data_IF_741359791599
#
_entry.id   IF_741359791599
#
_cell.length_a   1.000
_cell.length_b   1.000
_cell.length_c   1.000
_cell.angle_alpha   90.00
_cell.angle_beta   90.00
_cell.angle_gamma   90.00
#
_symmetry.space_group_name_H-M   'P 1'
#
loop_
_entity.id
_entity.type
_entity.pdbx_description
1 polymer ?
#
# COMPACT_ATOMS: atom_id res chain seq x y z
N UNK A 1 26.51 -6.90 -0.56
CA UNK A 1 25.40 -8.13 -1.16
C UNK A 1 25.59 -9.09 0.07
N UNK A 2 24.86 -9.08 0.86
CA UNK A 2 24.14 -10.00 1.70
C UNK A 2 24.08 -11.18 0.63
N UNK A 3 24.55 -12.65 1.03
CA UNK A 3 24.23 -13.65 -0.12
C UNK A 3 22.45 -13.97 0.08
N UNK A 4 22.27 -13.87 -1.61
CA UNK A 4 20.88 -14.11 -1.50
C UNK A 4 20.79 -15.86 -1.41
N UNK A 5 19.76 -15.84 -0.09
CA UNK A 5 19.90 -17.33 -0.01
C UNK A 5 19.37 -18.15 -1.17
N UNK A 6 20.03 -19.28 -1.37
CA UNK A 6 20.67 -20.34 -2.46
C UNK A 6 19.00 -21.06 -2.81
N UNK A 7 18.32 -20.37 -2.68
CA UNK A 7 16.71 -20.71 -2.55
C UNK A 7 15.61 -20.68 -3.84
N UNK A 8 15.22 -21.59 -4.04
CA UNK A 8 14.18 -21.60 -5.38
C UNK A 8 13.45 -20.39 -4.73
N UNK A 9 13.42 -19.64 -5.83
CA UNK A 9 12.32 -18.48 -5.92
C UNK A 9 10.66 -18.94 -6.01
N UNK A 10 10.58 -19.77 -6.28
CA UNK A 10 9.24 -20.69 -6.37
C UNK A 10 8.49 -21.35 -5.34
N UNK A 11 9.50 -22.41 -4.78
CA UNK A 11 9.12 -23.08 -3.78
C UNK A 11 10.56 -23.01 -2.52
N UNK A 12 11.27 -22.46 -2.35
CA UNK A 12 12.28 -21.97 -1.51
C UNK A 12 13.14 -23.28 -1.37
N UNK A 13 13.02 -24.08 -1.84
CA UNK A 13 14.41 -25.48 -2.02
C UNK A 13 15.48 -24.79 -2.77
N UNK A 14 16.64 -25.79 -2.16
CA UNK A 14 17.66 -25.53 -2.84
C UNK A 14 17.53 -25.27 -4.29
N UNK A 15 18.49 -24.28 -4.80
CA UNK A 15 18.25 -23.90 -6.15
C UNK A 15 19.90 -23.21 -6.77
N UNK A 16 20.00 -23.56 -8.08
CA UNK A 16 20.60 -22.98 -9.29
C UNK A 16 20.67 -21.85 -9.37
N UNK A 17 21.98 -20.74 -10.17
CA UNK A 17 21.74 -19.37 -10.51
C UNK A 17 20.54 -19.37 -11.64
N UNK A 18 19.98 -18.79 -12.05
CA UNK A 18 19.42 -18.15 -13.39
C UNK A 18 20.96 -18.03 -14.50
N UNK A 19 21.41 -18.84 -15.17
CA UNK A 19 22.40 -18.32 -16.02
C UNK A 19 22.59 -17.27 -17.04
N UNK A 20 21.21 -16.16 -17.11
CA UNK A 20 21.26 -15.12 -17.75
C UNK A 20 21.58 -14.49 -16.61
N UNK A 21 20.79 -14.05 -15.84
CA UNK A 21 21.27 -12.63 -14.96
C UNK A 21 22.03 -13.17 -13.83
N UNK A 22 22.15 -13.86 -13.46
CA UNK A 22 22.79 -14.89 -11.70
C UNK A 22 22.98 -14.13 -10.62
N UNK A 23 21.41 -13.90 -10.72
CA UNK A 23 20.71 -13.64 -9.53
C UNK A 23 19.72 -14.29 -8.84
N UNK A 24 18.87 -14.63 -9.47
CA UNK A 24 17.79 -15.43 -8.59
C UNK A 24 18.15 -16.94 -9.07
N UNK A 25 17.71 -17.77 -8.45
CA UNK A 25 17.62 -19.63 -7.97
C UNK A 25 16.43 -20.37 -8.49
N UNK A 26 17.08 -21.01 -9.32
CA UNK A 26 15.64 -22.11 -9.08
C UNK A 26 16.24 -23.31 -8.93
N UNK A 27 15.70 -24.20 -8.18
CA UNK A 27 15.70 -25.81 -7.81
C UNK A 27 16.03 -26.88 -9.55
N UNK A 28 15.03 -26.03 -10.20
CA UNK A 28 15.60 -26.85 -11.62
C UNK A 28 14.56 -26.00 -12.81
N UNK A 29 14.19 -26.87 -14.40
CA UNK A 29 13.72 -26.17 -14.94
C UNK A 29 12.26 -26.02 -15.60
N UNK A 30 11.49 -26.65 -14.23
CA UNK A 30 9.47 -26.72 -13.57
C UNK A 30 9.08 -25.03 -12.81
N UNK A 31 10.25 -24.97 -12.04
CA UNK A 31 10.34 -23.84 -11.14
C UNK A 31 10.69 -22.27 -12.21
N UNK A 32 11.61 -23.06 -12.86
CA UNK A 32 12.68 -21.63 -13.52
C UNK A 32 11.35 -21.04 -15.03
N UNK A 33 10.93 -22.37 -15.31
CA UNK A 33 9.25 -22.12 -16.86
C UNK A 33 8.69 -21.57 -15.83
N UNK A 34 7.61 -22.25 -14.52
CA UNK A 34 6.78 -21.76 -14.21
C UNK A 34 6.97 -19.34 -13.87
N UNK A 35 7.70 -19.42 -13.00
CA UNK A 35 8.57 -17.81 -13.20
C UNK A 35 8.75 -16.79 -14.04
N UNK A 36 9.09 -18.09 -15.49
CA UNK A 36 9.42 -17.35 -16.56
C UNK A 36 8.99 -16.35 -16.99
N UNK A 37 7.45 -16.07 -17.23
CA UNK A 37 6.90 -14.83 -18.06
C UNK A 37 7.10 -13.68 -17.02
N UNK A 38 6.71 -13.88 -16.32
CA UNK A 38 7.26 -12.68 -15.02
C UNK A 38 8.81 -12.35 -15.04
N UNK A 39 10.11 -13.29 -14.70
CA UNK A 39 11.32 -13.10 -14.33
C UNK A 39 12.14 -12.26 -15.71
N UNK A 40 11.53 -12.79 -16.91
CA UNK A 40 11.74 -12.44 -18.41
C UNK A 40 11.72 -10.86 -18.45
N UNK A 41 11.03 -10.04 -18.06
CA UNK A 41 11.12 -9.12 -17.68
C UNK A 41 11.86 -8.30 -17.03
N UNK A 42 12.71 -8.49 -16.55
CA UNK A 42 13.57 -7.66 -15.29
C UNK A 42 15.06 -8.81 -15.79
N UNK A 43 14.72 -9.82 -15.98
CA UNK A 43 16.32 -11.10 -16.22
C UNK A 43 17.35 -10.35 -16.64
N UNK A 44 16.98 -9.87 -18.23
CA UNK A 44 18.55 -9.11 -19.27
C UNK A 44 18.80 -7.62 -18.14
N UNK A 45 17.60 -6.86 -18.22
CA UNK A 45 18.20 -5.68 -17.59
C UNK A 45 19.00 -5.84 -16.45
N UNK A 46 18.83 -6.80 -15.54
CA UNK A 46 19.95 -6.94 -14.39
C UNK A 46 20.93 -6.85 -14.13
N UNK A 47 21.26 -6.99 -15.43
CA UNK A 47 22.96 -7.41 -15.31
C UNK A 47 23.32 -5.74 -15.46
N UNK A 48 22.87 -4.93 -16.04
CA UNK A 48 23.31 -3.12 -16.51
C UNK A 48 22.91 -2.59 -14.89
N UNK A 49 22.24 -2.95 -14.23
CA UNK A 49 21.47 -2.54 -13.01
C UNK A 49 22.49 -3.63 -11.81
N UNK A 50 23.40 -3.95 -11.94
CA UNK A 50 23.80 -4.88 -11.08
C UNK A 50 24.67 -4.19 -9.81
N UNK A 51 25.35 -2.98 -10.26
CA UNK A 51 26.35 -2.27 -9.53
C UNK A 51 25.99 -0.89 -9.50
N UNK A 52 25.59 -0.30 -8.43
CA UNK A 52 25.45 0.96 -8.25
C UNK A 52 25.85 2.00 -8.94
N UNK A 53 25.46 3.25 -10.11
CA UNK A 53 26.66 4.13 -10.18
C UNK A 53 27.37 5.22 -9.46
N UNK A 54 27.43 5.21 -8.48
CA UNK A 54 27.54 6.29 -7.20
C UNK A 54 27.57 5.59 -5.83
N UNK A 55 28.39 6.15 -4.58
CA UNK A 55 27.75 6.28 -3.23
C UNK A 55 26.12 6.46 -3.18
N UNK A 56 25.37 6.24 -2.37
CA UNK A 56 24.10 6.94 -1.88
C UNK A 56 23.08 6.66 -2.80
N UNK A 57 22.91 5.54 -3.66
CA UNK A 57 22.09 4.87 -4.55
C UNK A 57 21.67 3.61 -4.06
N UNK A 58 20.48 3.53 -3.90
CA UNK A 58 19.66 2.06 -4.49
C UNK A 58 19.13 2.07 -5.48
N UNK A 59 18.84 0.46 -6.04
CA UNK A 59 18.25 -0.27 -6.87
C UNK A 59 16.43 -0.43 -6.62
N UNK A 60 15.94 0.14 -7.78
CA UNK A 60 14.41 0.48 -7.26
C UNK A 60 13.71 -0.37 -8.74
N UNK A 61 12.54 -1.05 -8.41
CA UNK A 61 12.05 -1.34 -9.34
C UNK A 61 10.93 -0.37 -10.26
N UNK A 62 10.78 0.42 -11.43
CA UNK A 62 10.27 1.55 -12.02
C UNK A 62 9.02 0.52 -12.93
N UNK A 63 7.84 1.22 -12.77
CA UNK A 63 6.49 0.28 -13.51
C UNK A 63 6.39 2.13 -14.31
N UNK A 64 6.92 2.21 -15.23
CA UNK A 64 6.21 3.30 -16.20
C UNK A 64 5.10 3.12 -16.58
N UNK A 65 3.93 4.01 -16.66
CA UNK A 65 2.65 3.61 -17.72
C UNK A 65 2.88 3.79 -18.34
N UNK A 66 3.66 4.38 -19.43
CA UNK A 66 3.49 4.37 -20.88
C UNK A 66 4.05 3.05 -21.54
N UNK A 67 4.82 1.99 -20.49
CA UNK A 67 5.40 0.93 -21.16
C UNK A 67 4.98 -0.40 -20.24
N UNK A 68 4.82 -1.66 -21.08
CA UNK A 68 4.17 -2.95 -20.44
C UNK A 68 5.40 -2.87 -19.68
N UNK A 69 6.54 -3.03 -19.80
CA UNK A 69 7.77 -3.37 -19.10
C UNK A 69 7.98 -2.77 -17.68
N UNK A 70 8.73 -3.43 -16.66
CA UNK A 70 9.21 -2.92 -15.69
C UNK A 70 10.74 -3.03 -15.91
N UNK A 71 11.16 -1.88 -15.31
CA UNK A 71 12.76 -1.77 -15.44
C UNK A 71 13.18 -1.29 -14.04
N UNK A 72 14.90 -1.03 -13.66
CA UNK A 72 15.50 -1.17 -13.03
C UNK A 72 16.33 -0.38 -12.94
N UNK A 73 15.84 1.17 -11.83
CA UNK A 73 16.66 2.52 -11.90
C UNK A 73 17.76 2.53 -10.75
N UNK A 74 18.34 3.14 -10.61
CA UNK A 74 19.07 3.72 -9.45
C UNK A 74 18.88 5.45 -9.14
N UNK A 75 17.94 5.03 -7.64
CA UNK A 75 18.18 6.60 -7.56
C UNK A 75 18.99 6.84 -5.73
N UNK A 76 18.65 8.44 -6.05
CA UNK A 76 19.80 8.96 -5.11
C UNK A 76 19.17 8.43 -3.31
N UNK A 77 19.09 8.04 -2.47
CA UNK A 77 19.02 7.71 -1.15
C UNK A 77 18.82 9.24 -0.53
N UNK A 78 17.73 9.44 0.35
CA UNK A 78 17.48 10.78 0.79
C UNK A 78 18.62 10.69 1.86
N UNK A 79 19.05 12.18 2.63
CA UNK A 79 19.97 11.73 3.72
C UNK A 79 18.75 11.69 4.84
N UNK A 80 19.37 10.80 6.12
CA UNK A 80 18.24 11.07 7.37
C UNK A 80 18.56 9.63 7.44
N UNK A 81 17.63 9.63 8.78
CA UNK A 81 17.58 7.73 9.45
C UNK A 81 16.45 7.09 8.75
N UNK A 82 15.74 7.69 7.73
CA UNK A 82 14.85 6.62 7.13
C UNK A 82 15.81 7.06 5.29
N UNK A 83 16.05 5.93 4.90
CA UNK A 83 16.88 5.64 4.02
C UNK A 83 15.83 5.67 2.82
N UNK A 84 15.34 6.10 1.42
CA UNK A 84 14.46 6.09 0.85
C UNK A 84 15.03 6.91 -0.45
N UNK A 85 14.41 5.97 -1.69
CA UNK A 85 14.70 7.25 -2.83
C UNK A 85 14.14 8.67 -3.11
N UNK A 86 14.91 9.74 -3.70
CA UNK A 86 14.58 10.78 -3.88
C UNK A 86 13.78 10.65 -5.71
N UNK A 87 12.45 10.34 -5.65
CA UNK A 87 12.29 10.21 -6.91
C UNK A 87 12.25 11.32 -7.86
N UNK A 88 12.66 12.30 -7.65
CA UNK A 88 12.66 14.01 -8.12
C UNK A 88 11.15 14.49 -8.93
N UNK A 89 11.37 13.95 -10.21
CA UNK A 89 10.26 14.49 -11.58
C UNK A 89 9.43 13.23 -11.87
N UNK A 90 10.20 12.03 -11.57
CA UNK A 90 9.77 10.44 -11.49
C UNK A 90 7.82 10.80 -11.70
N UNK A 91 7.73 11.46 -10.68
CA UNK A 91 5.97 11.39 -10.38
C UNK A 91 5.38 12.75 -11.37
N UNK A 92 6.14 12.83 -12.07
CA UNK A 92 5.77 14.20 -12.73
C UNK A 92 5.58 15.24 -11.45
N UNK A 93 4.62 16.39 -12.31
CA UNK A 93 3.71 17.53 -11.40
C UNK A 93 2.59 17.79 -12.01
N UNK A 94 1.51 18.20 -11.41
CA UNK A 94 0.18 18.50 -11.47
C UNK A 94 -0.66 17.65 -10.54
N UNK A 95 -1.91 18.43 -9.95
CA UNK A 95 -2.68 18.16 -8.68
C UNK A 95 -3.15 19.21 -8.22
N UNK A 96 -3.71 18.69 -6.63
CA UNK A 96 -4.70 20.00 -5.83
C UNK A 96 -3.31 21.23 -5.74
N UNK A 97 -2.44 20.79 -5.72
CA UNK A 97 -0.95 21.56 -5.41
C UNK A 97 -0.67 22.92 -6.49
N UNK A 98 -1.53 22.39 -8.08
CA UNK A 98 -1.50 23.26 -8.99
C UNK A 98 -0.24 22.94 -10.07
N UNK A 99 0.18 23.89 -11.28
CA UNK A 99 0.74 23.64 -12.37
C UNK A 99 2.00 24.28 -11.45
N UNK A 100 3.29 23.13 -11.84
CA UNK A 100 4.81 23.14 -11.56
C UNK A 100 5.11 22.56 -10.05
N UNK A 101 3.62 22.40 -9.24
CA UNK A 101 4.28 21.26 -8.25
C UNK A 101 4.31 19.63 -8.04
N UNK A 102 4.79 19.28 -7.66
CA UNK A 102 5.09 18.05 -8.05
C UNK A 102 3.75 17.09 -7.12
N UNK A 103 3.76 15.64 -8.20
CA UNK A 103 2.14 15.37 -7.95
C UNK A 103 2.25 14.71 -6.54
N UNK A 104 1.23 15.08 -6.15
CA UNK A 104 0.58 14.08 -4.53
C UNK A 104 0.73 12.56 -4.80
N UNK A 105 2.06 11.74 -3.92
CA UNK A 105 2.15 10.17 -3.77
C UNK A 105 2.23 9.68 -2.45
N UNK A 106 1.13 8.32 -2.92
CA UNK A 106 0.81 7.64 -1.45
C UNK A 106 2.40 6.42 -1.33
N UNK A 107 1.84 5.61 -0.03
CA UNK A 107 3.20 4.75 -0.47
C UNK A 107 2.57 3.18 0.66
N UNK A 108 2.04 2.54 -0.10
CA UNK A 108 1.59 1.07 0.91
C UNK A 108 3.14 0.32 1.18
N UNK A 109 3.49 -0.26 2.17
CA UNK A 109 4.18 -0.98 2.79
C UNK A 109 3.91 -2.66 2.94
N UNK A 110 4.47 -3.78 2.15
CA UNK A 110 4.50 -5.20 3.05
C UNK A 110 5.75 -5.80 3.10
N UNK A 111 5.84 -6.66 4.50
CA UNK A 111 6.92 -7.71 4.39
C UNK A 111 6.67 -9.24 4.79
N UNK A 112 5.22 -9.38 3.80
CA UNK A 112 4.95 -11.02 3.84
C UNK A 112 4.91 -11.02 2.30
N UNK A 113 5.02 -12.49 2.31
CA UNK A 113 4.67 -13.09 1.33
C UNK A 113 3.52 -13.28 0.43
N UNK A 114 2.74 -12.86 -0.60
CA UNK A 114 1.21 -12.84 -0.52
C UNK A 114 0.58 -13.86 -0.49
N UNK A 115 1.04 -15.07 -0.63
CA UNK A 115 0.73 -16.55 -1.15
C UNK A 115 1.17 -17.04 0.22
N UNK A 116 1.79 -17.15 1.26
CA UNK A 116 2.72 -18.09 2.10
C UNK A 116 2.19 -16.89 3.52
N UNK A 117 2.02 -15.93 3.76
CA UNK A 117 2.41 -15.05 4.79
C UNK A 117 3.86 -15.22 5.81
N UNK A 118 4.80 -15.81 4.65
CA UNK A 118 6.07 -16.03 5.67
C UNK A 118 6.53 -14.52 5.35
N UNK A 119 7.43 -14.09 5.94
CA UNK A 119 7.81 -12.75 6.78
C UNK A 119 9.16 -13.10 5.32
N UNK A 120 8.86 -12.13 4.85
CA UNK A 120 10.11 -11.51 3.33
C UNK A 120 11.89 -11.00 4.32
N UNK A 121 12.72 -11.48 3.64
CA UNK A 121 13.97 -10.62 4.27
C UNK A 121 13.85 -9.17 4.51
N UNK A 122 13.27 -8.42 3.73
CA UNK A 122 13.07 -6.75 3.55
C UNK A 122 11.47 -6.56 3.66
N UNK A 123 11.38 -5.19 3.69
CA UNK A 123 10.34 -4.71 3.34
C UNK A 123 10.00 -4.06 2.43
N UNK A 124 9.06 -4.54 1.39
CA UNK A 124 8.46 -3.25 0.15
C UNK A 124 8.34 -2.69 0.18
N UNK A 125 8.35 -1.24 -0.18
CA UNK A 125 7.00 -0.39 -0.23
C UNK A 125 7.09 0.13 -1.70
N UNK A 126 5.67 0.17 -1.80
CA UNK A 126 5.47 0.78 -3.68
C UNK A 126 4.76 1.83 -3.53
N UNK A 127 5.29 2.86 -3.69
CA UNK A 127 5.17 4.58 -4.23
C UNK A 127 3.93 4.91 -5.38
N UNK A 128 3.35 5.64 -5.33
CA UNK A 128 1.97 5.70 -6.57
C UNK A 128 1.49 7.04 -6.56
N UNK A 129 0.95 7.57 -7.60
CA UNK A 129 0.16 8.82 -7.70
C UNK A 129 -1.12 8.91 -6.67
N UNK A 130 -1.26 9.47 -6.06
CA UNK A 130 -2.81 9.70 -4.97
C UNK A 130 -4.03 10.27 -5.44
N UNK A 131 -3.72 10.97 -6.29
CA UNK A 131 -4.43 12.25 -7.29
C UNK A 131 -5.49 11.58 -8.82
N UNK A 132 -4.95 10.21 -9.04
CA UNK A 132 -5.53 9.27 -9.96
C UNK A 132 -6.67 9.89 -10.32
N UNK A 133 -7.67 9.63 -9.67
CA UNK A 133 -8.69 10.36 -9.59
C UNK A 133 -9.86 11.35 -10.47
N UNK A 134 -8.59 12.53 -10.05
CA UNK A 134 -8.91 14.09 -10.57
C UNK A 134 -8.14 14.65 -11.24
N UNK A 135 -6.73 14.24 -11.51
CA UNK A 135 -5.75 14.57 -12.07
C UNK A 135 -5.78 14.18 -13.83
N UNK A 136 -6.55 12.84 -14.37
CA UNK A 136 -6.53 12.63 -15.61
C UNK A 136 -5.87 12.00 -15.80
N UNK A 137 -4.80 10.98 -14.74
CA UNK A 137 -3.48 9.66 -14.86
C UNK A 137 -4.12 8.62 -16.10
N UNK A 138 -3.22 8.10 -16.69
CA UNK A 138 -3.80 7.12 -17.49
C UNK A 138 -3.67 5.64 -16.85
N UNK A 139 -4.23 4.70 -16.96
CA UNK A 139 -3.88 3.59 -16.58
C UNK A 139 -2.39 2.94 -16.37
N UNK A 140 -1.98 2.30 -15.29
CA UNK A 140 -0.32 1.62 -15.65
C UNK A 140 -0.06 0.78 -15.94
N UNK A 141 0.34 1.23 -17.39
CA UNK A 141 0.48 -0.25 -18.89
C UNK A 141 1.27 -1.12 -18.10
N UNK A 142 2.51 -0.90 -17.27
CA UNK A 142 3.33 -1.71 -16.65
C UNK A 142 2.98 -2.89 -15.65
N UNK A 143 1.73 -2.05 -14.56
CA UNK A 143 1.25 -2.86 -13.94
C UNK A 143 0.16 -4.13 -14.16
N UNK A 144 -0.71 -3.27 -14.91
CA UNK A 144 -1.04 -3.48 -15.91
C UNK A 144 -0.75 -5.36 -16.94
N UNK A 145 0.02 -5.40 -17.17
CA UNK A 145 0.80 -6.08 -17.78
C UNK A 145 1.70 -6.88 -17.10
N UNK A 146 1.72 -6.55 -15.89
CA UNK A 146 2.54 -7.77 -15.12
C UNK A 146 1.57 -8.53 -14.30
N UNK A 147 0.22 -7.88 -13.91
CA UNK A 147 -0.40 -8.80 -13.36
C UNK A 147 -1.60 -9.76 -14.53
N UNK A 148 -1.51 -9.28 -15.54
CA UNK A 148 -2.38 -10.14 -16.65
C UNK A 148 -3.97 -9.82 -16.42
N UNK A 149 -4.42 -8.69 -15.62
CA UNK A 149 -5.61 -8.66 -15.15
C UNK A 149 -5.96 -7.86 -14.00
N UNK A 150 -7.21 -7.83 -13.42
CA UNK A 150 -7.19 -6.51 -12.23
C UNK A 150 -6.25 -6.72 -11.32
N UNK A 151 -6.35 -5.51 -10.95
CA UNK A 151 -5.36 -4.93 -9.46
C UNK A 151 -6.19 -4.91 -8.60
N UNK A 152 -5.34 -5.15 -7.26
CA UNK A 152 -6.32 -4.46 -6.22
C UNK A 152 -7.09 -3.11 -6.07
N UNK A 153 -5.91 -2.06 -6.66
CA UNK A 153 -6.36 -1.16 -6.83
C UNK A 153 -5.93 -0.42 -8.50
N UNK A 154 -6.74 0.45 -9.07
CA UNK A 154 -6.37 1.27 -10.02
C UNK A 154 -5.08 1.74 -9.95
N UNK A 155 -4.07 1.22 -10.47
CA UNK A 155 -2.88 2.15 -10.47
C UNK A 155 -2.67 3.66 -11.85
N UNK A 156 -2.71 4.38 -11.70
CA UNK A 156 -2.75 5.45 -12.84
C UNK A 156 -1.38 6.29 -12.65
N UNK A 157 -0.38 6.39 -13.62
CA UNK A 157 0.62 7.34 -13.59
C UNK A 157 2.00 6.52 -13.49
N UNK A 158 2.74 6.82 -13.47
CA UNK A 158 4.11 6.07 -13.02
C UNK A 158 4.03 5.76 -11.52
N UNK A 159 4.32 3.95 -11.43
CA UNK A 159 4.51 3.65 -9.76
C UNK A 159 5.99 3.35 -9.53
N UNK A 160 6.71 3.01 -8.49
CA UNK A 160 7.83 3.16 -7.75
C UNK A 160 7.95 1.94 -6.95
N UNK A 161 8.67 1.23 -6.84
CA UNK A 161 9.06 0.02 -5.42
C UNK A 161 10.20 -0.03 -5.21
N UNK A 162 10.34 0.13 -4.08
CA UNK A 162 11.77 0.27 -3.36
C UNK A 162 11.87 -0.48 -1.76
N UNK A 163 12.80 -0.77 -1.73
CA UNK A 163 13.34 -2.14 -0.66
C UNK A 163 13.96 -1.48 0.88
N UNK A 164 13.69 -1.66 1.48
CA UNK A 164 13.79 -1.81 2.94
C UNK A 164 14.45 -2.43 4.18
N UNK A 165 14.85 -2.32 5.13
CA UNK A 165 15.21 -3.10 6.20
C UNK A 165 13.61 -2.73 7.17
N UNK A 166 13.43 -4.09 7.47
CA UNK A 166 12.69 -4.14 8.51
C UNK A 166 12.83 -4.19 9.87
N UNK A 167 12.76 -2.69 10.20
CA UNK A 167 13.27 -2.39 11.79
C UNK A 167 11.64 -2.14 12.36
N UNK A 168 12.36 -2.08 13.67
CA UNK A 168 10.91 -1.92 14.67
C UNK A 168 11.22 -0.28 14.31
N UNK A 169 9.69 0.71 14.89
CA UNK A 169 9.63 1.64 15.41
C UNK A 169 10.99 2.46 16.05
N UNK A 170 11.64 3.65 15.71
CA UNK A 170 12.16 4.21 16.17
C UNK A 170 13.65 3.79 15.79
N UNK A 171 13.75 2.77 15.55
CA UNK A 171 14.81 2.38 14.74
C UNK A 171 15.54 3.65 13.19
N UNK A 172 16.79 3.27 12.80
CA UNK A 172 17.02 3.31 11.72
C UNK A 172 16.89 2.42 10.24
N UNK A 173 16.18 3.50 9.64
CA UNK A 173 15.61 2.46 8.11
C UNK A 173 16.56 2.80 7.47
N UNK A 174 17.40 1.25 6.90
CA UNK A 174 18.15 1.08 5.56
C UNK A 174 17.56 1.10 4.08
N UNK A 175 18.10 1.21 3.25
CA UNK A 175 17.54 0.79 1.86
C UNK A 175 18.14 -0.66 1.38
N UNK A 176 17.54 -1.35 0.82
CA UNK A 176 17.63 -2.79 -0.04
C UNK A 176 17.37 -2.65 -1.02
N UNK A 177 18.51 -3.07 -1.92
CA UNK A 177 18.87 -2.70 -3.37
C UNK A 177 17.69 -4.01 -3.64
N UNK A 178 16.37 -3.78 -4.79
CA UNK A 178 16.25 -4.56 -4.91
C UNK A 178 16.33 -5.11 -6.43
N UNK A 179 16.21 -6.79 -6.42
CA UNK A 179 16.73 -7.67 -7.28
C UNK A 179 15.59 -8.40 -8.19
N UNK A 180 15.92 -9.45 -8.75
CA UNK A 180 15.27 -10.32 -9.84
C UNK A 180 14.09 -10.82 -8.99
N UNK A 181 14.35 -11.35 -7.86
CA UNK A 181 13.65 -11.89 -6.84
C UNK A 181 12.74 -11.47 -6.77
N UNK A 182 12.23 -10.40 -6.86
CA UNK A 182 11.19 -9.46 -5.78
C UNK A 182 9.80 -9.17 -6.60
N UNK A 183 9.94 -9.13 -7.93
CA UNK A 183 9.21 -8.91 -9.04
C UNK A 183 7.55 -9.67 -8.64
N UNK A 184 7.95 -11.33 -8.52
CA UNK A 184 6.90 -12.17 -8.32
C UNK A 184 6.22 -11.72 -6.87
N UNK A 185 6.55 -11.92 -5.76
CA UNK A 185 5.93 -10.85 -4.91
C UNK A 185 5.45 -9.50 -5.18
N UNK A 186 6.19 -9.06 -5.61
CA UNK A 186 5.33 -7.51 -6.13
C UNK A 186 3.97 -7.85 -6.94
N UNK A 187 4.49 -8.95 -7.94
CA UNK A 187 3.41 -9.04 -9.08
C UNK A 187 2.03 -9.48 -8.09
N UNK A 188 2.17 -10.23 -7.40
CA UNK A 188 1.17 -11.07 -6.07
C UNK A 188 0.25 -9.72 -5.48
N UNK A 189 1.55 -8.64 -5.09
CA UNK A 189 0.60 -7.86 -4.28
C UNK A 189 0.04 -6.64 -5.34
N UNK A 190 -0.04 -6.49 -6.35
CA UNK A 190 -0.91 -5.79 -7.40
C UNK A 190 -2.02 -6.28 -7.74
N UNK A 191 -1.87 -7.57 -7.63
CA UNK A 191 -3.55 -8.55 -8.37
C UNK A 191 -3.94 -8.69 -7.24
N UNK A 192 -3.30 -8.87 -5.82
CA UNK A 192 -4.46 -9.64 -4.48
C UNK A 192 -4.19 -8.68 -3.67
N UNK A 193 -3.24 -7.80 -3.25
CA UNK A 193 -2.72 -6.89 -2.27
C UNK A 193 -2.27 -7.87 -0.54
N UNK A 194 -2.62 -7.43 -0.04
CA UNK A 194 -1.72 -7.81 1.13
C UNK A 194 -2.02 -9.17 1.88
N UNK A 195 -1.50 -10.26 2.70
CA UNK A 195 -1.82 -11.64 2.93
C UNK A 195 -2.90 -11.04 3.93
N UNK A 196 -3.87 -12.45 3.81
CA UNK A 196 -4.93 -12.62 4.91
C UNK A 196 -5.11 -13.72 5.62
N UNK A 197 -4.56 -13.64 6.87
CA UNK A 197 -4.81 -14.90 7.86
C UNK A 197 -5.94 -14.94 8.02
N UNK A 198 -6.30 -16.30 8.54
CA UNK A 198 -7.68 -17.39 8.74
C UNK A 198 -8.12 -16.42 9.79
N UNK A 199 -7.54 -15.91 10.85
CA UNK A 199 -8.00 -15.16 12.05
C UNK A 199 -8.54 -13.59 11.84
N UNK A 200 -7.87 -13.24 10.86
CA UNK A 200 -7.86 -11.69 10.50
C UNK A 200 -9.23 -11.28 11.08
N UNK A 201 -10.78 -11.47 10.45
CA UNK A 201 -11.55 -11.02 10.72
C UNK A 201 -11.63 -11.41 12.71
N UNK A 202 -11.44 -11.97 12.97
CA UNK A 202 -11.59 -11.91 14.38
C UNK A 202 -11.23 -10.80 14.90
N UNK A 203 -9.65 -10.55 14.41
CA UNK A 203 -8.69 -9.57 14.82
C UNK A 203 -8.81 -8.55 14.88
N UNK A 204 -9.59 -7.64 13.25
CA UNK A 204 -10.31 -6.58 13.30
C UNK A 204 -12.10 -6.47 14.38
N UNK A 205 -12.37 -7.45 14.32
CA UNK A 205 -13.35 -7.41 14.94
C UNK A 205 -13.16 -7.02 16.58
N UNK A 206 -12.23 -7.74 17.33
CA UNK A 206 -11.50 -7.32 18.25
C UNK A 206 -10.58 -6.17 18.57
N UNK A 207 -10.17 -5.84 17.50
CA UNK A 207 -9.38 -3.74 17.06
C UNK A 207 -10.51 -3.03 16.90
N UNK A 208 -12.01 -3.43 16.31
CA UNK A 208 -12.95 -2.26 16.22
C UNK A 208 -14.22 -2.38 17.77
N UNK A 209 -13.60 -3.25 18.27
CA UNK A 209 -15.12 -3.49 19.50
C UNK A 209 -14.08 -2.75 20.81
N UNK A 210 -12.44 -2.40 20.68
CA UNK A 210 -11.77 -2.00 21.61
C UNK A 210 -12.19 -0.14 21.40
N UNK A 211 -13.16 0.52 20.35
CA UNK A 211 -13.31 1.55 20.04
C UNK A 211 -12.43 2.82 19.75
N UNK A 212 -10.91 1.65 19.70
CA UNK A 212 -10.43 3.16 19.00
C UNK A 212 -10.38 3.19 17.81
N UNK A 213 -10.88 2.81 16.46
CA UNK A 213 -10.92 2.73 15.31
C UNK A 213 -12.23 3.32 14.96
N UNK A 214 -12.73 4.03 14.53
CA UNK A 214 -14.01 4.87 13.84
C UNK A 214 -14.01 4.69 12.78
N UNK A 215 -15.13 3.73 12.07
CA UNK A 215 -15.64 3.65 10.57
C UNK A 215 -15.79 4.93 9.91
N UNK A 216 -15.50 4.93 8.32
CA UNK A 216 -15.43 5.99 7.87
C UNK A 216 -17.08 6.18 7.48
N UNK A 217 -17.79 5.22 7.27
CA UNK A 217 -19.40 5.37 7.63
C UNK A 217 -19.87 5.78 8.78
N UNK A 218 -19.40 5.87 10.10
CA UNK A 218 -20.00 5.97 11.01
C UNK A 218 -19.59 7.67 11.25
N UNK A 219 -18.51 7.98 10.74
CA UNK A 219 -18.22 9.58 10.59
C UNK A 219 -18.99 10.40 9.73
N UNK A 220 -18.88 9.75 8.42
CA UNK A 220 -20.15 10.79 7.72
C UNK A 220 -21.31 10.58 8.44
N UNK A 221 -22.00 9.58 8.54
CA UNK A 221 -23.84 9.59 9.46
C UNK A 221 -23.18 10.26 10.97
N UNK A 222 -22.57 10.59 11.63
CA UNK A 222 -21.86 11.45 12.84
C UNK A 222 -22.42 12.74 12.07
N UNK A 223 -21.40 13.18 11.42
CA UNK A 223 -22.07 14.49 10.16
C UNK A 223 -23.22 14.92 9.98
N UNK A 224 -23.27 14.33 9.36
CA UNK A 224 -25.01 14.54 8.75
C UNK A 224 -25.67 14.22 9.80
N UNK A 225 -25.46 13.51 10.82
CA UNK A 225 -26.86 13.95 12.28
C UNK A 225 -26.54 15.40 12.66
N UNK A 226 -25.27 15.44 12.82
CA UNK A 226 -25.19 16.95 13.32
C UNK A 226 -25.33 18.28 12.75
N UNK A 227 -24.80 17.88 11.44
CA UNK A 227 -25.90 19.19 10.46
C UNK A 227 -27.24 18.80 10.86
N UNK A 228 -27.68 18.07 10.55
CA UNK A 228 -29.67 17.84 10.79
C UNK A 228 -29.95 18.67 12.47
N UNK A 229 -29.46 18.17 12.66
CA UNK A 229 -29.01 19.04 14.42
C UNK A 229 -29.35 20.49 14.25
N UNK A 230 -27.77 21.01 13.84
CA UNK A 230 -27.86 22.10 13.48
C UNK A 230 -29.15 23.14 12.85
N UNK A 231 -29.55 22.84 12.07
CA UNK A 231 -30.64 22.88 10.87
C UNK A 231 -32.03 23.15 11.95
N UNK A 232 -32.41 21.96 12.34
CA UNK A 232 -33.70 21.52 13.10
C UNK A 232 -33.85 22.67 14.35
N UNK A 233 -32.27 23.20 15.36
CA UNK A 233 -32.35 24.16 16.12
C UNK A 233 -32.51 25.99 15.43
N UNK A 234 -32.23 26.17 14.19
CA UNK A 234 -32.25 26.63 13.29
C UNK A 234 -30.48 27.45 13.16
N UNK A 235 -29.75 27.02 13.55
CA UNK A 235 -28.45 27.47 13.57
C UNK A 235 -27.24 26.95 12.17
N UNK A 236 -26.82 28.05 11.90
CA UNK A 236 -26.04 27.97 10.75
C UNK A 236 -24.80 26.98 10.95
N UNK A 237 -25.18 26.26 9.74
CA UNK A 237 -23.85 25.20 9.42
C UNK A 237 -22.57 25.71 9.12
N UNK A 238 -21.25 26.43 9.82
CA UNK A 238 -20.23 26.86 9.31
C UNK A 238 -19.95 26.30 8.15
N UNK A 239 -18.95 27.15 7.15
CA UNK A 239 -18.12 26.83 6.45
C UNK A 239 -16.57 27.34 6.17
N UNK A 240 -16.11 26.13 6.57
CA UNK A 240 -14.38 26.62 6.74
C UNK A 240 -13.84 26.35 5.24
N UNK A 241 -12.92 27.58 4.62
CA UNK A 241 -12.17 27.80 3.61
C UNK A 241 -11.08 27.39 4.20
N UNK A 242 -10.11 26.73 3.42
CA UNK A 242 -8.37 26.20 3.69
C UNK A 242 -8.11 27.86 3.44
N UNK A 243 -8.40 29.02 2.61
CA UNK A 243 -7.75 30.27 2.61
C UNK A 243 -8.25 31.22 3.49
N UNK A 244 -8.98 30.76 4.07
CA UNK A 244 -9.90 31.61 5.55
C UNK A 244 -10.28 31.19 6.86
N UNK A 245 -9.26 30.43 7.39
CA UNK A 245 -9.69 29.44 8.66
C UNK A 245 -9.58 30.28 9.81
N UNK A 246 -10.86 31.10 9.95
CA UNK A 246 -11.47 31.25 11.53
C UNK A 246 -11.33 29.78 12.35
N UNK A 247 -9.92 29.49 12.90
CA UNK A 247 -9.32 28.90 13.77
C UNK A 247 -10.03 28.73 14.98
N UNK A 248 -10.38 29.95 15.87
CA UNK A 248 -11.32 29.92 16.91
C UNK A 248 -12.66 29.57 16.51
N UNK A 249 -13.51 29.52 15.96
CA UNK A 249 -14.81 29.22 15.13
C UNK A 249 -14.41 27.63 14.95
N UNK A 250 -13.43 27.16 14.15
CA UNK A 250 -13.25 26.23 14.15
C UNK A 250 -12.80 24.92 14.91
N UNK A 251 -12.40 26.06 15.98
CA UNK A 251 -12.51 24.91 17.51
C UNK A 251 -13.75 24.93 18.08
N UNK A 252 -14.08 26.08 18.12
CA UNK A 252 -15.69 25.74 18.75
C UNK A 252 -16.50 24.67 18.02
N UNK A 253 -16.62 24.55 16.85
CA UNK A 253 -17.08 23.83 15.76
C UNK A 253 -17.06 22.69 16.33
N UNK A 254 -15.75 21.91 15.95
CA UNK A 254 -15.34 20.74 16.45
C UNK A 254 -15.31 20.21 17.95
N UNK A 255 -15.37 20.95 18.73
CA UNK A 255 -15.71 20.57 20.38
C UNK A 255 -17.20 20.05 20.68
N UNK A 256 -17.99 21.18 19.70
CA UNK A 256 -19.65 20.84 20.00
C UNK A 256 -19.78 19.68 19.19
N UNK A 257 -19.14 18.77 18.08
CA UNK A 257 -19.31 17.98 17.35
C UNK A 257 -18.87 16.69 17.96
N UNK A 258 -17.73 17.07 18.77
CA UNK A 258 -17.51 15.91 19.79
C UNK A 258 -18.19 15.74 21.32
N UNK A 259 -18.96 16.99 21.89
CA UNK A 259 -19.82 16.80 22.41
C UNK A 259 -21.13 15.72 21.94
N UNK A 260 -21.22 16.23 21.16
CA UNK A 260 -22.25 15.71 20.16
C UNK A 260 -22.64 14.21 19.30
N UNK A 261 -20.96 13.99 19.14
CA UNK A 261 -20.57 12.43 19.26
C UNK A 261 -20.70 11.48 20.80
N UNK A 262 -20.73 12.02 21.62
CA UNK A 262 -20.27 11.20 22.83
C UNK A 262 -21.80 10.91 22.66
N UNK A 263 -23.23 11.48 23.06
CA UNK A 263 -24.64 11.04 23.03
C UNK A 263 -25.23 10.10 21.17
N UNK A 264 -24.41 10.35 20.62
CA UNK A 264 -24.28 9.44 19.22
C UNK A 264 -24.29 8.82 19.04
N UNK A 265 -23.02 8.26 19.80
CA UNK A 265 -22.53 7.07 19.81
C UNK A 265 -23.00 6.10 20.93
N UNK A 266 -23.96 6.57 22.02
CA UNK A 266 -24.48 5.84 23.16
C UNK A 266 -25.72 5.57 22.56
N UNK A 267 -26.32 6.55 22.02
CA UNK A 267 -27.52 5.91 20.97
C UNK A 267 -27.53 4.89 19.45
N UNK A 268 -26.46 5.59 19.12
CA UNK A 268 -26.03 4.01 18.29
C UNK A 268 -25.69 2.71 18.62
N UNK A 269 -25.10 2.89 19.72
CA UNK A 269 -24.95 1.22 20.67
C UNK A 269 -26.37 0.51 20.58
N UNK A 270 -27.32 1.46 21.24
CA UNK A 270 -28.64 1.14 21.21
C UNK A 270 -29.48 0.33 20.06
N UNK A 271 -28.94 1.77 18.89
CA UNK A 271 -30.43 1.00 17.98
C UNK A 271 -29.17 -0.05 17.07
N UNK A 272 -28.36 -0.02 17.39
CA UNK A 272 -27.75 -1.33 16.38
C UNK A 272 -26.54 -1.94 16.76
N UNK A 273 -27.14 -3.06 18.24
CA UNK A 273 -26.29 -3.72 19.03
C UNK A 273 -25.34 -5.28 17.90
N UNK A 274 -24.13 -4.68 17.90
CA UNK A 274 -23.28 -5.77 17.61
C UNK A 274 -23.03 -6.52 18.62
N UNK A 275 -22.97 -7.58 18.34
CA UNK A 275 -22.77 -8.89 18.53
C UNK A 275 -21.28 -8.97 19.32
N UNK A 276 -21.35 -8.55 20.61
CA UNK A 276 -20.58 -8.59 21.16
C UNK A 276 -19.56 -10.02 21.34
N UNK A 277 -18.53 -10.30 20.67
CA UNK A 277 -17.67 -11.22 20.75
C UNK A 277 -17.04 -11.01 21.99
N UNK A 278 -17.06 -12.42 23.00
CA UNK A 278 -16.12 -12.40 24.17
C UNK A 278 -14.84 -12.40 23.58
N UNK A 279 -14.10 -10.81 24.16
CA UNK A 279 -12.67 -10.96 24.09
C UNK A 279 -11.49 -10.71 25.07
N UNK A 280 -12.28 -11.54 26.35
CA UNK A 280 -11.97 -11.49 27.39
C UNK A 280 -10.11 -12.47 27.45
N UNK A 281 -10.12 -13.38 26.70
CA UNK A 281 -8.79 -13.55 26.55
C UNK A 281 -7.57 -12.84 25.70
N UNK A 282 -6.67 -12.78 26.56
CA UNK A 282 -5.83 -12.10 25.62
C UNK A 282 -4.89 -12.75 24.70
N UNK A 283 -4.70 -11.33 23.96
CA UNK A 283 -4.00 -11.15 22.07
C UNK A 283 -2.81 -12.72 22.30
N UNK A 284 -3.28 -13.05 21.29
CA UNK A 284 -1.89 -14.11 20.70
C UNK A 284 -0.80 -13.48 20.03
N UNK A 285 0.62 -14.16 20.22
CA UNK A 285 1.59 -13.32 19.14
C UNK A 285 1.15 -13.38 17.53
N UNK A 286 0.07 -14.24 17.08
CA UNK A 286 -0.23 -14.07 15.93
C UNK A 286 -0.91 -12.19 15.60
N UNK A 287 -2.06 -12.69 16.29
CA UNK A 287 -2.90 -11.44 16.57
C UNK A 287 -2.12 -9.61 16.73
N UNK A 288 -1.09 -9.93 17.49
CA UNK A 288 0.25 -8.52 17.80
C UNK A 288 0.89 -8.27 16.97
N UNK A 289 1.41 -9.75 16.09
CA UNK A 289 1.96 -9.13 14.67
C UNK A 289 1.27 -8.73 13.39
N UNK A 290 0.22 -9.29 13.59
CA UNK A 290 -0.84 -8.84 12.55
C UNK A 290 -1.27 -7.15 12.79
N UNK A 291 -1.08 -7.28 14.09
CA UNK A 291 -1.83 -5.51 14.52
C UNK A 291 -0.16 -4.33 14.35
N UNK A 292 0.60 -5.15 14.46
CA UNK A 292 1.76 -4.31 14.03
C UNK A 292 2.05 -4.20 12.70
N UNK A 293 2.11 -5.28 12.06
CA UNK A 293 1.83 -5.25 10.51
C UNK A 293 1.09 -4.28 9.79
N UNK A 294 -0.15 -4.54 10.76
CA UNK A 294 -1.25 -3.61 9.97
C UNK A 294 -1.63 -1.78 10.67
N UNK A 295 -0.08 -1.33 11.53
CA UNK A 295 0.15 -0.28 11.47
C UNK A 295 1.24 0.85 11.04
N UNK A 296 2.44 -0.71 10.29
CA UNK A 296 3.46 -0.33 10.04
C UNK A 296 2.87 -0.33 8.17
N UNK A 297 1.94 -1.25 7.90
CA UNK A 297 1.70 -1.30 6.06
C UNK A 297 0.79 -0.34 5.49
N UNK A 298 0.29 0.37 6.14
CA UNK A 298 -0.78 1.24 6.08
C UNK A 298 -2.36 0.46 5.33
N UNK A 299 -2.13 -0.74 5.73
CA UNK A 299 -3.16 -1.42 5.43
C UNK A 299 -4.86 -1.15 5.71
N UNK A 300 -5.03 -0.70 6.86
CA UNK A 300 -5.42 -0.20 7.77
C UNK A 300 -6.87 0.95 6.79
N UNK A 301 -6.58 1.48 6.44
CA UNK A 301 -7.33 2.72 5.24
C UNK A 301 -7.08 2.34 4.11
N UNK A 302 -7.05 1.17 3.43
CA UNK A 302 -7.29 0.93 2.16
C UNK A 302 -8.42 -0.39 2.11
N UNK A 303 -8.61 -1.45 2.85
CA UNK A 303 -9.66 -2.36 2.64
C UNK A 303 -10.55 -2.12 1.92
N UNK A 304 -11.37 -1.58 2.37
CA UNK A 304 -12.65 -1.07 1.98
C UNK A 304 -12.72 -0.51 0.21
N UNK A 305 -11.65 0.14 -0.44
CA UNK A 305 -11.17 0.49 -1.46
C UNK A 305 -11.18 -0.52 -2.24
N UNK A 306 -10.19 -1.52 -2.04
CA UNK A 306 -9.44 -2.24 -2.50
C UNK A 306 -10.94 -3.39 -2.98
N UNK A 307 -11.69 -4.16 -2.38
CA UNK A 307 -12.54 -5.17 -2.43
C UNK A 307 -13.71 -4.72 -3.85
N UNK A 308 -14.24 -2.92 -3.99
CA UNK A 308 -15.18 -2.35 -4.38
C UNK A 308 -14.16 -2.26 -5.83
N UNK A 309 -13.04 -1.97 -5.71
CA UNK A 309 -12.63 -1.36 -6.89
C UNK A 309 -12.15 -2.78 -7.71
N UNK A 310 -11.60 -3.69 -7.14
CA UNK A 310 -11.72 -5.61 -7.95
C UNK A 310 -13.26 -5.75 -8.48
N UNK A 311 -13.86 -5.78 -7.33
CA UNK A 311 -15.42 -6.01 -7.97
C UNK A 311 -16.05 -5.25 -9.25
N UNK A 312 -15.93 -3.81 -9.44
CA UNK A 312 -15.99 -3.03 -10.39
C UNK A 312 -15.17 -3.58 -11.71
N UNK A 313 -14.04 -3.77 -11.73
CA UNK A 313 -12.89 -4.07 -12.21
C UNK A 313 -13.23 -5.41 -13.41
N UNK A 314 -14.07 -6.05 -12.63
CA UNK A 314 -14.62 -7.66 -13.59
C UNK A 314 -15.76 -7.27 -14.61
N UNK A 315 -16.16 -5.72 -14.62
CA UNK A 315 -17.18 -5.46 -15.68
C UNK A 315 -16.04 -4.76 -17.02
N UNK A 316 -15.16 -6.00 -17.43
CA UNK A 316 -14.09 -5.37 -19.35
C UNK A 316 -14.98 -6.36 -20.07
N UNK A 317 -15.33 -6.24 -21.09
CA UNK A 317 -16.21 -7.17 -21.57
C UNK A 317 -14.90 -8.38 -22.17
N UNK A 318 -14.84 -9.42 -22.30
CA UNK A 318 -14.07 -9.80 -22.94
C UNK A 318 -13.84 -9.44 -24.68
N UNK A 319 -12.57 -8.61 -25.17
CA UNK A 319 -12.89 -8.57 -26.17
C UNK A 319 -11.90 -7.27 -26.58
N UNK A 320 -11.97 -6.33 -25.63
CA UNK A 320 -10.75 -5.14 -25.97
C UNK A 320 -9.51 -5.05 -25.36
N UNK A 321 -9.03 -6.33 -25.90
CA UNK A 321 -7.38 -6.18 -26.40
C UNK A 321 -7.44 -6.44 -27.85
#
# INVERSE_FOLDING_TARGET
MAPTNKQCAVCSEPGKLCGSCENIHYCGPVCQKADWKVHKLLCRSFKAARDPPGPDMMRVIAFPFHSAKPEFLWMPIKPGEVKRPLPGKFFGSGGFGGPGRPALTDELSFVQDIKTGKRLHHRITVQFRDEFRTDGSLPNASVLALTGGPCLKKFAGPVLVFGNTDTKEGEKIQSIDLDTSDLNVIRYWFAIGFYECENEQLYMDRLMSSGNVQKKSDMIQLTEAYEQELRTKGRPIPKFSLDDIDIKKWLEYNEALYEFKKNWDAKNKVENPTEQRDFSKPMDKEELAWREELRISGRYYDQSSAKEVLESQEWIPEGAL
#
